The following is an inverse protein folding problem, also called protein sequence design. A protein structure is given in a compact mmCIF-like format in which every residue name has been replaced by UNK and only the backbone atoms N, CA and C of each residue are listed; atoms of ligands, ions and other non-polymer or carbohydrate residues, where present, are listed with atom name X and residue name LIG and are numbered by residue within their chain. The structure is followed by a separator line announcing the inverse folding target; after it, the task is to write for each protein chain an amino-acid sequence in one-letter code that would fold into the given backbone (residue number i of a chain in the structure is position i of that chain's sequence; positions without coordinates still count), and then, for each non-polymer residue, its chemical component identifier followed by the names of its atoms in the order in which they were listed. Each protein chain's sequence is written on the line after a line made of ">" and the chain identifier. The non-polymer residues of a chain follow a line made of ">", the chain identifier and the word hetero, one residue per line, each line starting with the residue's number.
data_IF_523788640001
#
_entry.id   IF_523788640001
#
_cell.length_a   1.000
_cell.length_b   1.000
_cell.length_c   1.000
_cell.angle_alpha   90.00
_cell.angle_beta   90.00
_cell.angle_gamma   90.00
#
_symmetry.space_group_name_H-M   'P 1'
#
loop_
_entity.id
_entity.type
_entity.pdbx_description
1 polymer ?
#
# COMPACT_ATOMS: atom_id res chain seq x y z
N UNK A 1 29.89 4.45 -20.84
CA UNK A 1 28.68 4.62 -20.84
C UNK A 1 28.48 4.94 -19.35
N UNK A 2 28.27 6.32 -18.64
CA UNK A 2 27.74 6.29 -17.18
C UNK A 2 26.34 5.75 -17.36
N UNK A 3 26.08 4.58 -16.70
CA UNK A 3 25.10 3.67 -16.52
C UNK A 3 25.10 4.29 -15.18
N UNK A 4 23.56 5.62 -15.45
CA UNK A 4 23.41 6.15 -13.81
C UNK A 4 22.69 5.32 -13.10
N UNK A 5 23.12 5.35 -11.79
CA UNK A 5 22.49 5.00 -10.91
C UNK A 5 20.54 4.34 -10.61
N UNK A 6 19.94 5.68 -11.33
CA UNK A 6 19.43 5.85 -11.97
C UNK A 6 18.46 4.79 -12.82
N UNK A 7 19.45 4.31 -13.55
CA UNK A 7 18.26 3.78 -14.97
C UNK A 7 17.48 2.27 -14.70
N UNK A 8 17.75 1.87 -13.58
CA UNK A 8 17.38 0.72 -12.68
C UNK A 8 15.80 1.17 -12.33
N UNK A 9 15.43 2.62 -12.41
CA UNK A 9 14.43 2.67 -12.11
C UNK A 9 13.68 3.44 -13.23
N UNK A 10 14.02 3.71 -14.44
CA UNK A 10 12.95 3.91 -15.67
C UNK A 10 12.47 2.63 -15.79
N UNK A 11 11.26 2.95 -16.58
CA UNK A 11 10.48 1.94 -16.75
C UNK A 11 10.78 1.04 -17.92
N UNK A 12 11.16 -0.06 -17.90
CA UNK A 12 11.69 -0.52 -18.99
C UNK A 12 10.69 -1.06 -20.47
N UNK A 13 10.48 -0.79 -21.13
CA UNK A 13 9.91 -0.94 -22.88
C UNK A 13 11.05 -1.51 -23.43
N UNK A 14 10.15 -2.84 -23.70
CA UNK A 14 10.62 -3.69 -24.48
C UNK A 14 9.66 -3.87 -26.45
N UNK A 15 9.77 -3.46 -26.94
CA UNK A 15 8.75 -3.62 -28.67
C UNK A 15 7.92 -2.34 -28.29
N UNK A 16 8.07 -0.90 -27.31
CA UNK A 16 7.48 -0.19 -27.29
C UNK A 16 6.29 -0.23 -26.04
N UNK A 17 6.18 -1.62 -25.64
CA UNK A 17 5.10 -1.73 -24.59
C UNK A 17 6.04 -1.69 -23.28
N UNK A 18 5.48 -0.85 -22.17
CA UNK A 18 5.99 -0.83 -21.44
C UNK A 18 5.65 -1.98 -20.00
N UNK A 19 6.75 -2.37 -19.72
CA UNK A 19 6.78 -3.53 -19.01
C UNK A 19 6.18 -3.86 -17.50
N UNK A 20 5.73 -2.39 -17.24
CA UNK A 20 4.94 -2.19 -15.76
C UNK A 20 3.51 -3.45 -15.64
N UNK A 21 2.55 -3.34 -16.79
CA UNK A 21 1.62 -4.37 -16.49
C UNK A 21 2.20 -5.58 -16.41
N UNK A 22 2.95 -6.35 -16.95
CA UNK A 22 3.18 -7.89 -16.88
C UNK A 22 3.94 -7.90 -15.79
N UNK A 23 4.69 -7.07 -15.13
CA UNK A 23 5.66 -6.70 -13.35
C UNK A 23 4.26 -6.81 -12.53
N UNK A 24 3.28 -6.23 -12.40
CA UNK A 24 1.95 -5.92 -12.20
C UNK A 24 1.46 -7.56 -11.60
N UNK A 25 1.00 -8.29 -12.76
CA UNK A 25 0.76 -9.53 -12.53
C UNK A 25 1.36 -10.57 -12.00
N UNK A 26 2.87 -10.57 -12.49
CA UNK A 26 3.77 -12.14 -12.52
C UNK A 26 3.26 -12.61 -10.77
N UNK A 27 3.10 -11.20 -9.67
CA UNK A 27 3.13 -11.78 -8.17
C UNK A 27 1.82 -12.78 -8.16
N UNK A 28 0.41 -12.27 -8.81
CA UNK A 28 -0.59 -12.35 -8.97
C UNK A 28 -0.70 -14.32 -9.16
N UNK A 29 0.38 -14.36 -10.66
CA UNK A 29 0.62 -15.83 -11.01
C UNK A 29 1.42 -16.78 -10.21
N UNK A 30 2.30 -16.30 -9.54
CA UNK A 30 3.03 -16.94 -8.01
C UNK A 30 2.49 -16.96 -6.62
N UNK A 31 1.32 -17.11 -6.85
CA UNK A 31 0.64 -17.41 -5.04
C UNK A 31 -0.50 -18.62 -6.00
N UNK A 32 -0.30 -19.89 -5.89
CA UNK A 32 -0.96 -20.58 -6.35
C UNK A 32 -2.46 -20.83 -5.71
N UNK A 33 -3.52 -20.58 -6.68
CA UNK A 33 -5.43 -20.93 -6.40
C UNK A 33 -5.00 -22.03 -5.89
N UNK A 34 -6.23 -22.13 -3.91
CA UNK A 34 -6.43 -23.10 -3.88
C UNK A 34 -7.17 -24.17 -4.59
N UNK A 35 -7.08 -25.17 -4.65
CA UNK A 35 -8.23 -26.40 -5.07
C UNK A 35 -9.13 -26.61 -4.17
N UNK A 36 -10.03 -27.26 -4.96
CA UNK A 36 -11.23 -27.48 -4.16
C UNK A 36 -11.15 -28.97 -3.32
N UNK A 37 -10.22 -29.24 -2.89
CA UNK A 37 -9.37 -30.65 -2.76
C UNK A 37 -9.32 -29.95 -0.76
N UNK A 38 -9.99 -31.00 -0.42
CA UNK A 38 -10.36 -30.74 1.09
C UNK A 38 -8.69 -30.85 2.01
N UNK A 39 -7.51 -31.62 1.45
CA UNK A 39 -6.79 -31.74 1.57
C UNK A 39 -5.25 -31.18 0.48
N UNK A 40 -5.33 -30.13 1.08
CA UNK A 40 -4.01 -29.42 -0.05
C UNK A 40 -2.75 -29.46 0.35
N UNK A 41 -1.91 -28.63 -0.98
CA UNK A 41 -0.68 -28.94 -1.04
C UNK A 41 -0.32 -27.87 0.02
N UNK A 42 1.25 -28.62 0.42
CA UNK A 42 1.77 -27.83 1.48
C UNK A 42 2.07 -26.40 1.35
N UNK A 43 2.43 -26.08 0.20
CA UNK A 43 2.28 -24.50 0.08
C UNK A 43 1.19 -23.81 0.46
N UNK A 44 0.05 -24.21 -0.17
CA UNK A 44 -1.39 -23.83 -0.19
C UNK A 44 -1.75 -23.35 1.53
N UNK A 45 -1.26 -25.23 2.22
CA UNK A 45 -1.37 -25.03 3.23
C UNK A 45 -0.77 -23.55 4.06
N UNK A 46 0.07 -23.36 4.05
CA UNK A 46 1.22 -22.44 4.60
C UNK A 46 0.65 -21.48 4.23
N UNK A 47 -0.17 -20.71 2.87
CA UNK A 47 -0.35 -19.49 2.71
C UNK A 47 -1.62 -19.42 3.21
N UNK A 48 -3.06 -20.38 3.01
CA UNK A 48 -4.15 -20.35 3.41
C UNK A 48 -3.67 -19.56 5.41
N UNK A 49 -2.53 -20.26 6.09
CA UNK A 49 -2.23 -19.91 7.46
C UNK A 49 -1.90 -18.42 7.43
N UNK A 50 -1.03 -18.09 6.46
CA UNK A 50 -0.37 -16.99 6.83
C UNK A 50 -1.67 -15.63 6.65
N UNK A 51 -2.63 -15.91 5.42
CA UNK A 51 -3.92 -15.13 4.83
C UNK A 51 -4.52 -14.95 6.57
N UNK A 52 -4.83 -16.51 6.85
CA UNK A 52 -5.72 -16.18 8.13
C UNK A 52 -5.43 -15.11 9.65
N UNK A 53 -3.70 -15.37 9.42
CA UNK A 53 -3.40 -14.19 10.55
C UNK A 53 -3.16 -13.10 10.00
N UNK A 54 -2.63 -12.87 8.98
CA UNK A 54 -2.63 -11.35 8.55
C UNK A 54 -4.60 -10.79 8.74
N UNK A 55 -5.61 -11.80 8.40
CA UNK A 55 -6.93 -11.57 8.56
C UNK A 55 -7.49 -10.93 9.97
N UNK A 56 -6.64 -12.04 10.92
CA UNK A 56 -7.36 -11.54 12.08
C UNK A 56 -6.74 -10.77 12.80
N UNK A 57 -5.31 -10.77 12.48
CA UNK A 57 -4.60 -9.08 13.15
C UNK A 57 -5.18 -7.92 12.36
N UNK A 58 -5.29 -7.36 11.75
CA UNK A 58 -6.00 -6.43 10.87
C UNK A 58 -7.50 -5.98 11.27
N UNK A 59 -8.32 -7.32 11.84
CA UNK A 59 -9.54 -7.17 12.59
C UNK A 59 -9.68 -7.49 13.92
N UNK A 60 -8.62 -7.13 14.48
CA UNK A 60 -8.86 -7.18 16.00
C UNK A 60 -8.94 -5.78 16.91
N UNK A 61 -8.46 -4.37 16.20
CA UNK A 61 -8.49 -3.04 16.29
C UNK A 61 -10.22 -2.89 15.68
N UNK A 62 -10.61 -3.28 14.58
CA UNK A 62 -11.93 -3.13 13.82
C UNK A 62 -13.29 -3.33 14.28
N UNK A 63 -13.95 -2.50 14.67
CA UNK A 63 -15.62 -2.77 14.83
C UNK A 63 -16.04 -3.82 13.80
N UNK A 64 -16.97 -4.42 13.99
CA UNK A 64 -17.96 -5.41 13.40
C UNK A 64 -18.13 -4.67 11.66
N UNK A 65 -18.94 -3.40 12.00
CA UNK A 65 -19.28 -2.97 10.50
C UNK A 65 -17.77 -2.56 9.79
N UNK A 66 -16.31 -2.69 10.34
CA UNK A 66 -15.36 -2.89 9.07
C UNK A 66 -15.08 -3.87 8.89
N UNK A 67 -15.53 -4.93 8.88
CA UNK A 67 -14.77 -6.28 8.85
C UNK A 67 -15.74 -6.74 7.26
N UNK A 68 -16.47 -6.19 6.33
CA UNK A 68 -16.76 -5.40 5.13
C UNK A 68 -15.49 -5.45 4.40
N UNK A 69 -14.34 -4.84 4.42
CA UNK A 69 -13.42 -3.89 3.96
C UNK A 69 -12.13 -5.10 4.46
N UNK A 70 -12.38 -6.37 4.84
CA UNK A 70 -11.06 -7.10 5.02
C UNK A 70 -10.59 -7.81 4.26
N UNK A 71 -11.64 -8.38 2.91
CA UNK A 71 -11.12 -9.26 1.88
C UNK A 71 -10.30 -7.62 1.14
N UNK A 72 -10.95 -7.06 0.84
CA UNK A 72 -10.26 -5.22 0.38
C UNK A 72 -8.76 -5.22 1.00
N UNK A 73 -8.42 -5.08 2.14
CA UNK A 73 -6.94 -4.76 2.98
C UNK A 73 -6.06 -5.87 2.88
N UNK A 74 -7.04 -7.24 2.98
CA UNK A 74 -5.94 -8.72 3.06
C UNK A 74 -5.00 -8.64 1.75
N UNK A 75 -6.11 -8.29 0.42
CA UNK A 75 -5.22 -8.35 -0.85
C UNK A 75 -4.49 -7.62 -0.76
N UNK A 76 -4.86 -6.28 -0.66
CA UNK A 76 -4.15 -5.07 -0.81
C UNK A 76 -2.40 -5.26 -0.62
N UNK A 77 -2.44 -5.77 0.88
CA UNK A 77 -1.35 -5.98 1.72
C UNK A 77 -0.94 -7.37 1.26
N UNK A 78 -1.18 -8.20 0.65
CA UNK A 78 -0.65 -9.65 -0.04
C UNK A 78 0.04 -8.92 -1.42
N UNK A 79 -0.80 -8.15 -1.80
CA UNK A 79 -0.04 -7.97 -3.44
C UNK A 79 0.94 -6.78 -2.88
N UNK A 80 1.20 -5.82 -2.05
CA UNK A 80 2.02 -5.34 -2.08
C UNK A 80 3.34 -5.73 -1.55
N UNK A 81 3.27 -6.65 -0.41
CA UNK A 81 4.61 -7.68 -0.47
C UNK A 81 5.00 -8.57 -0.52
N UNK A 82 4.26 -9.05 -1.94
CA UNK A 82 4.40 -10.30 -3.04
C UNK A 82 5.44 -9.42 -3.81
N UNK A 83 4.96 -7.86 -4.33
CA UNK A 83 5.36 -7.27 -5.34
C UNK A 83 7.09 -7.14 -4.86
N UNK A 84 6.74 -6.45 -3.58
CA UNK A 84 8.37 -5.66 -2.70
C UNK A 84 9.24 -7.50 -2.50
N UNK A 85 8.47 -8.05 -1.97
CA UNK A 85 9.87 -8.93 -2.10
C UNK A 85 10.39 -9.94 -3.65
N UNK A 86 9.52 -9.65 -4.79
CA UNK A 86 10.12 -10.45 -5.85
C UNK A 86 11.11 -8.80 -6.15
N UNK A 87 11.07 -7.82 -5.63
CA UNK A 87 11.58 -6.86 -5.90
C UNK A 87 13.20 -6.67 -5.21
N UNK A 88 13.48 -7.79 -4.45
CA UNK A 88 14.76 -7.69 -3.61
C UNK A 88 15.77 -8.66 -4.31
N UNK A 89 15.09 -9.09 -5.29
CA UNK A 89 16.00 -10.18 -6.48
C UNK A 89 17.13 -8.98 -7.43
N UNK A 90 18.07 -9.75 -7.87
CA UNK A 90 18.75 -8.98 -8.38
C UNK A 90 18.46 -8.95 -9.85
N UNK A 91 18.49 -7.34 -10.71
CA UNK A 91 18.21 -7.13 -12.03
C UNK A 91 16.23 -7.23 -12.10
N UNK A 92 15.79 -7.30 -11.00
CA UNK A 92 14.20 -6.80 -11.27
C UNK A 92 13.64 -5.60 -10.97
N UNK A 93 12.53 -5.00 -12.05
CA UNK A 93 12.09 -3.82 -11.95
C UNK A 93 11.02 -3.99 -11.52
N UNK A 94 10.59 -3.22 -9.71
CA UNK A 94 9.42 -3.08 -9.21
C UNK A 94 8.60 -1.83 -9.46
N UNK A 95 7.69 -2.27 -10.02
CA UNK A 95 6.31 -1.10 -10.20
C UNK A 95 6.06 0.22 -9.43
N UNK A 96 6.38 -0.60 -7.72
CA UNK A 96 6.18 0.13 -6.54
C UNK A 96 7.13 1.16 -6.40
N UNK A 97 8.22 1.52 -7.07
CA UNK A 97 9.14 2.67 -6.90
C UNK A 97 8.64 3.93 -7.37
N UNK A 98 7.87 3.31 -8.35
CA UNK A 98 7.31 4.99 -9.38
C UNK A 98 5.73 5.06 -8.19
N UNK A 99 5.95 6.40 -7.86
CA UNK A 99 5.47 7.19 -7.05
C UNK A 99 3.97 7.37 -7.91
N UNK A 100 3.71 7.26 -9.39
CA UNK A 100 2.67 7.47 -9.68
C UNK A 100 1.66 5.99 -9.53
N UNK A 101 2.03 4.89 -9.33
CA UNK A 101 1.77 3.78 -8.60
C UNK A 101 1.44 3.44 -7.84
N UNK A 102 1.78 3.97 -6.68
CA UNK A 102 1.65 3.70 -5.20
C UNK A 102 0.52 4.92 -4.62
N UNK A 103 0.37 6.49 -5.84
CA UNK A 103 -0.75 7.84 -5.46
C UNK A 103 -1.63 6.82 -6.24
N UNK A 104 -2.02 5.99 -7.39
CA UNK A 104 -3.14 5.53 -7.85
C UNK A 104 -3.77 4.40 -7.30
N UNK A 105 -2.86 4.05 -6.06
CA UNK A 105 -3.67 3.13 -4.99
C UNK A 105 -3.75 3.60 -3.79
N UNK A 106 -3.03 4.60 -3.25
CA UNK A 106 -3.71 5.47 -1.98
C UNK A 106 -4.72 6.25 -1.98
N UNK A 107 -4.40 6.78 -3.23
CA UNK A 107 -5.92 7.53 -3.21
C UNK A 107 -6.85 7.52 -3.26
N UNK A 108 -7.66 6.35 -4.37
CA UNK A 108 -8.78 5.75 -4.01
C UNK A 108 -9.03 5.32 -2.80
N UNK A 109 -8.27 4.78 -2.00
CA UNK A 109 -8.68 3.90 -0.84
C UNK A 109 -8.39 5.10 0.50
N UNK A 110 -8.34 5.60 0.46
CA UNK A 110 -7.78 7.01 1.05
C UNK A 110 -9.62 7.67 1.08
N UNK A 111 -10.06 7.64 -0.40
CA UNK A 111 -10.90 8.79 -0.46
C UNK A 111 -12.76 7.35 -0.22
N UNK A 112 -12.17 6.10 -0.11
CA UNK A 112 -13.65 5.87 0.21
C UNK A 112 -13.31 5.24 1.87
N UNK A 113 -12.39 5.90 2.01
CA UNK A 113 -12.22 5.46 3.61
C UNK A 113 -13.20 6.90 4.11
N UNK A 114 -12.48 7.92 3.65
CA UNK A 114 -13.40 9.66 4.23
C UNK A 114 -14.74 9.47 3.26
N UNK A 115 -15.29 8.95 2.04
CA UNK A 115 -16.87 9.01 1.85
C UNK A 115 -17.54 7.87 2.95
N UNK A 116 -16.97 6.73 3.30
CA UNK A 116 -17.55 5.71 4.40
C UNK A 116 -18.27 6.54 5.20
N UNK A 117 -17.05 7.24 6.20
CA UNK A 117 -16.74 8.01 7.29
C UNK A 117 -17.95 9.15 7.14
N UNK A 118 -17.77 10.12 6.06
CA UNK A 118 -19.04 11.17 6.33
C UNK A 118 -20.44 10.56 5.90
N UNK A 119 -20.58 9.29 5.00
CA UNK A 119 -22.03 8.65 4.82
C UNK A 119 -22.52 8.00 6.58
N UNK A 120 -21.88 7.01 7.10
CA UNK A 120 -22.40 6.60 8.34
C UNK A 120 -22.55 7.31 9.43
N UNK A 121 -21.72 8.16 9.40
CA UNK A 121 -21.82 9.33 11.35
C UNK A 121 -21.12 10.63 10.51
N UNK A 122 -22.12 11.63 9.98
CA UNK A 122 -21.39 12.84 9.23
C UNK A 122 -21.27 13.46 10.71
N UNK A 123 -22.12 13.94 11.53
CA UNK A 123 -21.74 14.58 12.95
C UNK A 123 -20.54 14.41 13.91
N UNK A 124 -20.40 12.76 13.82
CA UNK A 124 -18.78 12.13 14.49
C UNK A 124 -18.30 12.44 13.83
N UNK A 125 -17.71 12.39 12.46
CA UNK A 125 -16.91 12.31 11.27
C UNK A 125 -16.27 13.99 11.35
N UNK A 126 -17.45 15.29 11.02
CA UNK A 126 -17.05 16.48 11.60
C UNK A 126 -16.61 16.61 13.28
N UNK A 127 -17.06 16.48 13.98
CA UNK A 127 -16.54 16.14 15.39
C UNK A 127 -15.41 15.93 15.29
N UNK A 128 -14.68 15.09 14.76
CA UNK A 128 -13.23 14.84 14.88
C UNK A 128 -12.05 15.45 14.73
N UNK A 129 -12.84 16.74 13.80
CA UNK A 129 -12.11 17.95 13.26
C UNK A 129 -11.51 18.56 14.61
N UNK A 130 -12.24 18.91 15.49
CA UNK A 130 -11.94 19.31 16.70
C UNK A 130 -11.65 18.58 17.72
N UNK A 131 -10.48 18.68 18.54
CA UNK A 131 -10.40 17.71 20.02
C UNK A 131 -10.98 18.52 20.98
N UNK A 132 -12.24 17.50 21.85
CA UNK A 132 -12.55 18.00 22.84
C UNK A 132 -11.93 18.91 24.08
N UNK A 133 -12.13 19.47 24.67
CA UNK A 133 -11.44 20.68 25.45
C UNK A 133 -10.67 21.66 24.86
N UNK A 134 -10.81 22.16 23.38
CA UNK A 134 -10.25 23.50 23.03
C UNK A 134 -10.78 24.78 23.50
N UNK A 135 -9.87 25.56 24.08
CA UNK A 135 -9.95 27.18 24.41
C UNK A 135 -10.45 27.80 22.83
N UNK A 136 -11.55 28.43 23.25
CA UNK A 136 -12.67 29.02 22.11
C UNK A 136 -12.04 30.26 21.00
N UNK A 137 -10.82 30.35 20.96
CA UNK A 137 -9.69 31.69 20.32
C UNK A 137 -9.25 30.35 19.28
N UNK A 138 -8.64 29.51 19.88
CA UNK A 138 -7.74 28.34 18.96
C UNK A 138 -8.45 27.70 17.71
N UNK A 139 -9.65 27.40 18.03
CA UNK A 139 -10.38 26.60 17.47
C UNK A 139 -10.43 26.37 15.81
N UNK A 140 -10.64 28.08 15.48
CA UNK A 140 -9.91 28.72 14.00
C UNK A 140 -8.88 27.70 13.39
N UNK A 141 -7.93 28.16 14.14
CA UNK A 141 -6.32 27.57 13.50
C UNK A 141 -6.33 26.25 13.44
N UNK A 142 -7.11 25.41 14.54
CA UNK A 142 -6.78 24.15 14.49
C UNK A 142 -7.95 23.45 13.22
N UNK A 143 -9.26 23.71 13.03
CA UNK A 143 -9.63 22.84 12.37
C UNK A 143 -8.69 23.00 11.27
N UNK A 144 -8.14 24.72 10.71
CA UNK A 144 -7.53 24.51 9.44
C UNK A 144 -6.17 23.46 9.54
N UNK A 145 -5.63 22.96 10.51
CA UNK A 145 -4.50 22.79 10.67
C UNK A 145 -4.86 20.74 10.30
N UNK A 146 -6.30 20.54 10.84
CA UNK A 146 -6.44 19.64 11.16
C UNK A 146 -6.90 18.88 9.28
N UNK A 147 -7.71 19.93 9.08
CA UNK A 147 -8.19 19.68 7.15
C UNK A 147 -7.09 19.26 6.45
N UNK A 148 -5.83 20.03 6.75
CA UNK A 148 -4.44 19.90 6.03
C UNK A 148 -3.99 18.72 6.71
N UNK A 149 -3.55 18.03 7.67
CA UNK A 149 -3.30 17.17 8.01
C UNK A 149 -3.91 15.72 7.45
N UNK A 150 -5.37 15.85 7.10
CA UNK A 150 -6.93 14.78 6.40
C UNK A 150 -5.78 14.82 4.92
N UNK A 151 -5.69 16.08 4.28
CA UNK A 151 -5.16 15.91 2.94
C UNK A 151 -3.91 15.44 2.43
N UNK A 152 -2.94 15.66 3.80
CA UNK A 152 -1.94 15.10 3.47
C UNK A 152 -1.46 13.83 3.83
N UNK A 153 -2.27 12.96 4.43
CA UNK A 153 -2.63 11.53 5.25
C UNK A 153 -2.40 10.42 3.82
N UNK A 154 -3.23 10.37 2.57
CA UNK A 154 -2.99 10.07 1.23
C UNK A 154 -1.85 9.91 0.74
N UNK A 155 -1.23 11.16 0.59
CA UNK A 155 0.55 11.69 -0.08
C UNK A 155 1.53 10.83 1.06
N UNK A 156 1.16 11.00 1.85
CA UNK A 156 2.29 10.47 3.25
C UNK A 156 2.55 8.84 3.00
N UNK A 157 1.27 8.45 3.06
CA UNK A 157 1.27 6.73 2.47
C UNK A 157 2.11 6.13 1.36
N UNK A 158 1.49 6.97 0.10
CA UNK A 158 2.37 6.92 -1.28
C UNK A 158 3.81 7.13 -1.44
N UNK A 159 4.36 8.12 -0.70
CA UNK A 159 5.61 8.89 -0.06
C UNK A 159 6.54 7.68 0.39
N UNK A 160 5.95 7.08 1.27
CA UNK A 160 6.44 6.78 2.78
C UNK A 160 7.53 5.22 1.67
N UNK A 161 6.22 4.70 0.76
CA UNK A 161 6.63 3.28 0.17
C UNK A 161 7.31 3.54 -1.00
N UNK A 162 7.27 4.55 -1.45
CA UNK A 162 8.31 4.71 -2.58
C UNK A 162 9.61 5.03 -1.73
N UNK A 163 10.16 6.05 -1.17
CA UNK A 163 11.01 6.57 -0.56
C UNK A 163 11.73 5.37 0.01
N UNK A 164 11.12 4.21 0.94
CA UNK A 164 11.77 3.09 1.46
C UNK A 164 12.31 2.45 0.52
N UNK A 165 11.74 2.25 -0.96
CA UNK A 165 12.12 1.18 -1.77
C UNK A 165 13.06 1.45 -3.09
N UNK A 166 12.78 3.30 -2.84
CA UNK A 166 14.14 3.74 -3.58
C UNK A 166 14.91 3.86 -2.98
N UNK A 167 15.33 4.28 -1.96
CA UNK A 167 16.35 4.49 -0.94
C UNK A 167 16.78 2.81 -0.57
N UNK A 168 16.19 1.99 -0.17
CA UNK A 168 16.37 0.59 -0.38
C UNK A 168 17.67 -0.16 -1.29
N UNK A 169 17.30 0.25 -2.51
CA UNK A 169 17.56 -0.33 -3.66
C UNK A 169 18.79 0.60 -3.99
N UNK A 170 18.78 2.17 -3.72
CA UNK A 170 20.40 3.00 -3.69
C UNK A 170 21.28 2.34 -3.19
N UNK A 171 20.93 2.50 -1.24
CA UNK A 171 21.69 1.60 -0.44
C UNK A 171 22.66 0.78 -0.94
N UNK A 172 21.91 -0.61 -1.68
CA UNK A 172 22.54 -1.52 -1.60
C UNK A 172 23.02 -1.81 -2.70
N UNK A 173 22.73 -0.74 -3.85
CA UNK A 173 23.97 -0.47 -5.00
C UNK A 173 24.83 0.53 -5.11
N UNK A 174 25.05 1.15 -3.73
CA UNK A 174 26.09 2.00 -3.43
C UNK A 174 27.31 1.11 -2.72
N UNK A 175 26.53 0.35 -1.92
CA UNK A 175 27.45 -0.50 -0.86
C UNK A 175 28.14 -1.46 -2.01
N UNK A 176 27.54 -1.96 -2.96
CA UNK A 176 28.11 -3.47 -4.09
C UNK A 176 29.22 -2.30 -4.62
N UNK A 177 29.09 -1.04 -4.79
CA UNK A 177 30.09 -0.03 -6.13
C UNK A 177 31.27 0.23 -4.75
N UNK A 178 31.24 0.50 -3.65
CA UNK A 178 32.06 0.55 -2.61
C UNK A 178 33.37 0.15 -2.60
#
# INVERSE_FOLDING_TARGET
>A
MNLSFFDQFSSPCLLGIPLILPSLLLPALLLPSPGNRWINNRLSTIQLWFTHLITKQLMTPLNKAGHKWALLLTSLILMLLSINLLGLLPYTFTPTTQLSMNMALALPLWLATLLTGLRNQPSASLGHLLPEGTPTPLIPALIMIETTSLLIRPLALGVRLTANLTAGHLLIQLISTA
#
